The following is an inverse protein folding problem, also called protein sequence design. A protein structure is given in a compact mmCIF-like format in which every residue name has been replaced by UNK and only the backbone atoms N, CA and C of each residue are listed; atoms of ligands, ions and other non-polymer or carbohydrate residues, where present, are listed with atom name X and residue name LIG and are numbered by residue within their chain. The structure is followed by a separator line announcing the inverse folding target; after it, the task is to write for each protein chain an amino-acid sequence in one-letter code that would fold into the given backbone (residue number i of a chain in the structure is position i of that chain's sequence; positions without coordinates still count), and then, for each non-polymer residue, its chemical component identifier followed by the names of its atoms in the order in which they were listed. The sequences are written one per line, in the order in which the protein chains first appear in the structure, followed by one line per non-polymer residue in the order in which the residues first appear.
data_IF_673559157095
#
_entry.id   IF_673559157095
#
_cell.length_a   1.000
_cell.length_b   1.000
_cell.length_c   1.000
_cell.angle_alpha   90.00
_cell.angle_beta   90.00
_cell.angle_gamma   90.00
#
_symmetry.space_group_name_H-M   'P 1'
#
loop_
_entity.id
_entity.type
_entity.pdbx_description
1 polymer ?
#
# COMPACT_ATOMS: atom_id res chain seq x y z
N UNK A 1 -14.75 -10.77 -13.90
CA UNK A 1 -13.23 -10.04 -14.33
C UNK A 1 -14.82 -8.81 -14.30
N UNK A 2 -14.25 -8.00 -13.14
CA UNK A 2 -15.11 -6.47 -12.58
C UNK A 2 -13.93 -5.55 -13.81
N UNK A 3 -14.08 -5.32 -15.26
CA UNK A 3 -13.67 -4.28 -15.38
C UNK A 3 -13.24 -2.97 -14.85
N UNK A 4 -12.11 -2.24 -14.59
CA UNK A 4 -12.01 -1.06 -13.92
C UNK A 4 -12.85 -0.35 -15.10
N UNK A 5 -13.77 0.68 -14.71
CA UNK A 5 -13.45 2.10 -15.17
C UNK A 5 -11.82 2.66 -14.67
N UNK A 6 -11.39 2.32 -15.63
CA UNK A 6 -10.38 3.28 -15.60
C UNK A 6 -10.51 4.88 -15.57
N UNK A 7 -9.92 5.03 -14.88
CA UNK A 7 -10.55 7.12 -15.01
C UNK A 7 -9.14 7.86 -15.78
N UNK A 8 -9.40 7.42 -16.88
CA UNK A 8 -8.46 8.02 -18.28
C UNK A 8 -9.49 9.44 -18.06
N UNK A 9 -8.95 10.34 -17.10
CA UNK A 9 -8.57 11.82 -18.11
C UNK A 9 -8.64 12.48 -16.32
N UNK A 10 -8.39 11.85 -15.12
CA UNK A 10 -8.11 13.08 -14.00
C UNK A 10 -7.11 12.30 -13.45
N UNK A 11 -6.01 13.81 -13.34
CA UNK A 11 -4.61 13.66 -12.79
C UNK A 11 -5.01 12.85 -11.43
N UNK A 12 -4.12 11.76 -11.64
CA UNK A 12 -4.52 11.00 -10.12
C UNK A 12 -2.89 10.42 -9.88
N UNK A 13 -2.77 9.87 -8.87
CA UNK A 13 -1.53 9.57 -8.18
C UNK A 13 -1.87 7.91 -8.11
N UNK A 14 -1.01 6.95 -8.94
CA UNK A 14 -1.00 5.86 -8.63
C UNK A 14 0.30 4.96 -7.71
N UNK A 15 -0.02 4.38 -6.78
CA UNK A 15 0.38 4.21 -5.63
C UNK A 15 0.38 2.20 -5.98
N UNK A 16 1.23 1.30 -6.20
CA UNK A 16 1.32 0.18 -5.49
C UNK A 16 1.93 0.19 -5.16
N UNK A 17 1.85 -0.96 -3.88
CA UNK A 17 2.22 -1.71 -2.60
C UNK A 17 2.28 -3.00 -2.54
N UNK A 18 3.45 -3.57 -2.51
CA UNK A 18 3.31 -5.09 -2.01
C UNK A 18 3.53 -5.17 -0.71
N UNK A 19 2.62 -5.69 0.28
CA UNK A 19 3.23 -5.79 2.26
C UNK A 19 3.64 -7.07 2.23
N UNK A 20 4.59 -7.10 2.73
CA UNK A 20 4.82 -8.49 3.78
C UNK A 20 4.48 -8.33 4.96
N UNK A 21 4.47 -9.46 5.65
CA UNK A 21 4.66 -9.95 6.74
C UNK A 21 5.32 -10.52 7.19
N UNK A 22 6.05 -10.55 8.25
CA UNK A 22 7.26 -11.07 9.24
C UNK A 22 7.02 -11.58 10.24
N UNK A 23 6.72 -12.97 10.16
CA UNK A 23 6.08 -13.48 11.95
C UNK A 23 7.30 -13.76 12.74
N UNK A 24 7.20 -12.74 14.00
CA UNK A 24 8.23 -13.84 14.90
C UNK A 24 7.66 -14.12 16.10
N UNK A 25 7.73 -14.43 17.22
CA UNK A 25 7.17 -15.82 18.02
C UNK A 25 6.51 -14.49 19.08
N UNK A 26 6.40 -13.11 19.11
CA UNK A 26 6.11 -12.05 19.96
C UNK A 26 5.61 -11.09 19.11
N UNK A 27 5.59 -10.65 18.19
CA UNK A 27 5.15 -9.84 16.96
C UNK A 27 5.12 -10.13 15.88
N UNK A 28 4.01 -9.69 14.75
CA UNK A 28 3.92 -9.50 13.39
C UNK A 28 4.47 -8.17 12.99
N UNK A 29 5.54 -8.19 12.49
CA UNK A 29 6.19 -7.14 11.83
C UNK A 29 5.69 -6.85 9.93
N UNK A 30 5.25 -5.84 9.93
CA UNK A 30 4.50 -5.52 8.49
C UNK A 30 5.19 -4.64 7.50
N UNK A 31 6.33 -5.05 6.51
CA UNK A 31 6.97 -4.17 5.83
C UNK A 31 5.98 -3.89 4.17
N UNK A 32 6.49 -2.75 3.54
CA UNK A 32 5.81 -2.33 1.98
C UNK A 32 6.99 -2.29 1.36
N UNK A 33 6.92 -2.95 0.00
CA UNK A 33 7.81 -2.37 -1.00
C UNK A 33 6.63 -1.09 -1.85
N UNK A 34 7.23 0.03 -2.33
CA UNK A 34 6.18 0.88 -2.11
C UNK A 34 6.56 1.10 -3.90
N UNK A 35 5.35 1.58 -4.88
CA UNK A 35 6.23 2.48 -5.86
C UNK A 35 4.66 3.57 -6.17
N UNK A 36 5.47 4.48 -5.68
CA UNK A 36 4.49 5.91 -6.22
C UNK A 36 4.80 6.70 -7.54
N UNK A 37 3.94 7.14 -8.30
CA UNK A 37 4.14 7.64 -9.50
C UNK A 37 2.55 8.29 -9.25
N UNK A 38 3.24 9.98 -9.96
CA UNK A 38 2.34 10.75 -10.04
C UNK A 38 0.72 11.07 -10.95
N UNK A 39 0.59 12.03 -11.45
CA UNK A 39 -0.56 11.98 -12.21
C UNK A 39 -0.15 12.30 -13.57
N UNK A 40 1.16 12.26 -14.06
CA UNK A 40 1.35 12.53 -15.04
C UNK A 40 2.37 10.81 -15.38
N UNK A 41 2.29 10.17 -14.42
CA UNK A 41 3.04 8.46 -14.44
C UNK A 41 4.80 9.20 -14.47
N UNK A 42 4.54 9.94 -13.86
CA UNK A 42 6.20 10.00 -13.33
C UNK A 42 6.67 9.71 -12.32
N UNK A 43 7.48 8.43 -12.17
CA UNK A 43 7.91 8.29 -10.93
C UNK A 43 8.04 9.13 -9.77
N UNK A 44 7.58 9.15 -8.48
CA UNK A 44 7.77 9.92 -7.45
C UNK A 44 8.50 9.73 -6.42
N UNK A 45 8.34 8.17 -5.49
CA UNK A 45 8.78 7.46 -5.30
C UNK A 45 8.97 5.67 -5.56
N UNK A 46 9.60 5.22 -4.91
CA UNK A 46 10.14 3.93 -5.27
C UNK A 46 10.82 3.25 -4.09
N UNK A 47 10.87 2.04 -3.90
CA UNK A 47 11.50 1.48 -2.62
C UNK A 47 12.61 0.98 -3.22
N UNK A 48 14.09 1.07 -3.01
CA UNK A 48 14.77 0.61 -3.23
C UNK A 48 14.96 -0.86 -3.28
N UNK A 49 15.47 -1.58 -4.58
CA UNK A 49 15.57 -3.07 -4.34
C UNK A 49 16.62 -3.93 -3.32
N UNK A 50 17.55 -3.22 -3.03
CA UNK A 50 18.15 -3.79 -1.63
C UNK A 50 17.60 -3.38 -0.07
N UNK A 51 16.36 -2.89 -0.09
CA UNK A 51 15.34 -2.91 1.28
C UNK A 51 14.73 -3.93 1.34
N UNK A 52 15.17 -5.11 1.71
CA UNK A 52 14.88 -6.35 2.11
C UNK A 52 14.29 -6.57 3.22
N UNK A 53 12.88 -6.70 3.41
CA UNK A 53 11.56 -7.52 2.55
C UNK A 53 10.94 -5.67 2.21
N UNK A 54 11.08 -4.73 2.50
CA UNK A 54 10.82 -3.51 2.70
C UNK A 54 10.79 -2.63 3.57
N UNK A 55 10.39 -1.12 3.31
CA UNK A 55 10.39 -0.52 4.44
C UNK A 55 9.37 -1.07 5.49
N UNK A 56 9.50 -0.68 6.33
CA UNK A 56 8.62 -1.01 8.19
C UNK A 56 7.33 -0.04 7.52
N UNK A 57 6.41 -0.61 7.96
CA UNK A 57 4.93 0.13 8.11
C UNK A 57 3.98 -0.61 9.26
N UNK A 58 4.20 -0.55 10.85
CA UNK A 58 3.85 -0.99 11.68
C UNK A 58 3.37 0.22 12.23
N UNK A 59 2.09 -0.58 13.22
CA UNK A 59 1.02 0.53 13.93
C UNK A 59 1.97 1.89 14.83
N UNK A 60 2.50 1.51 15.41
CA UNK A 60 3.61 2.64 16.08
C UNK A 60 4.66 3.21 15.33
N UNK A 61 4.72 2.72 13.63
CA UNK A 61 5.80 3.50 12.98
C UNK A 61 5.08 3.75 11.46
N UNK A 62 4.78 5.05 11.92
CA UNK A 62 3.84 4.97 9.98
C UNK A 62 5.63 5.15 9.19
N UNK A 63 5.20 4.64 7.67
CA UNK A 63 6.20 5.26 6.66
C UNK A 63 5.19 6.85 6.74
N UNK A 64 6.39 7.33 6.32
CA UNK A 64 6.22 8.77 5.83
C UNK A 64 7.28 9.07 4.40
N UNK A 65 6.12 9.24 3.29
CA UNK A 65 6.85 9.47 1.93
C UNK A 65 6.84 11.05 2.06
N UNK A 66 7.80 11.75 1.69
CA UNK A 66 7.42 13.39 0.55
C UNK A 66 9.17 13.05 0.06
N UNK A 67 8.27 13.37 -1.29
CA UNK A 67 9.03 14.02 -2.44
C UNK A 67 8.82 15.49 -2.65
N UNK A 68 10.37 16.60 -3.42
CA UNK A 68 10.27 17.36 -3.61
C UNK A 68 8.87 18.12 -4.31
N UNK A 69 8.36 17.63 -5.45
CA UNK A 69 6.93 17.23 -6.60
C UNK A 69 5.75 16.88 -5.64
N UNK A 70 5.78 16.38 -4.72
CA UNK A 70 4.51 15.93 -3.87
C UNK A 70 4.02 17.12 -3.14
N UNK A 71 2.83 17.47 -2.82
CA UNK A 71 1.86 18.72 -2.47
C UNK A 71 2.12 18.11 -0.57
N UNK A 72 1.22 17.27 -0.58
CA UNK A 72 1.24 16.66 0.90
C UNK A 72 2.09 15.26 1.31
N UNK A 73 2.65 14.78 2.20
CA UNK A 73 2.74 13.72 2.98
C UNK A 73 1.75 12.97 2.83
N UNK A 74 2.55 11.30 1.92
CA UNK A 74 1.84 10.41 2.05
C UNK A 74 2.34 9.26 3.14
N UNK A 75 1.48 9.33 4.65
CA UNK A 75 1.57 8.70 4.96
C UNK A 75 1.07 6.91 5.00
N UNK A 76 1.86 6.45 5.11
CA UNK A 76 1.68 4.24 5.35
C UNK A 76 1.76 3.65 6.48
N UNK A 77 0.41 2.92 7.63
CA UNK A 77 0.86 2.48 8.19
C UNK A 77 -0.12 1.12 7.93
N UNK A 78 0.62 0.14 8.57
CA UNK A 78 -0.44 -1.48 8.29
C UNK A 78 -0.45 -1.79 9.61
N UNK A 79 -2.08 -2.09 9.28
CA UNK A 79 -2.71 -2.42 11.00
C UNK A 79 -2.90 -4.18 11.18
N UNK A 80 -2.30 -4.94 12.06
CA UNK A 80 -2.46 -6.02 12.03
C UNK A 80 -3.61 -6.88 12.30
N UNK A 81 -4.69 -5.74 12.95
CA UNK A 81 -5.86 -6.50 13.72
C UNK A 81 -6.74 -5.90 12.48
N UNK A 82 -7.02 -5.02 12.27
CA UNK A 82 -7.99 -5.35 10.70
C UNK A 82 -7.61 -5.41 9.41
N UNK A 83 -6.59 -5.87 9.33
CA UNK A 83 -5.50 -6.68 8.33
C UNK A 83 -5.88 -5.99 6.62
N UNK A 84 -5.38 -4.32 7.19
CA UNK A 84 -5.61 -3.43 6.35
C UNK A 84 -4.27 -2.39 6.16
N UNK A 85 -3.80 -1.99 5.16
CA UNK A 85 -2.73 -0.62 5.03
C UNK A 85 -4.15 0.59 5.05
N UNK A 86 -3.73 1.05 6.08
CA UNK A 86 -4.00 2.96 6.08
C UNK A 86 -3.37 3.49 5.54
N UNK A 87 -3.51 4.71 4.86
CA UNK A 87 -3.45 6.32 3.78
C UNK A 87 -3.74 6.77 4.39
N UNK A 88 -2.90 7.85 4.51
CA UNK A 88 -3.46 9.28 4.37
C UNK A 88 -2.64 10.39 3.34
N UNK A 89 -2.88 11.13 2.84
CA UNK A 89 -2.49 12.07 1.74
C UNK A 89 -3.37 13.73 2.09
N UNK A 90 -2.60 14.08 2.95
CA UNK A 90 -3.27 15.70 3.52
C UNK A 90 -4.31 15.18 4.59
N UNK A 91 -5.62 15.42 3.97
CA UNK A 91 -6.99 15.15 4.96
C UNK A 91 -7.91 14.09 4.13
N UNK A 92 -7.22 13.41 2.77
CA UNK A 92 -7.77 12.16 2.22
C UNK A 92 -7.21 11.03 3.33
N UNK A 93 -8.00 10.11 3.44
CA UNK A 93 -7.50 8.91 4.19
C UNK A 93 -8.15 7.77 3.82
N UNK A 94 -7.78 6.83 4.04
CA UNK A 94 -8.32 5.54 2.97
C UNK A 94 -7.56 4.31 3.70
N UNK A 95 -7.85 2.85 2.72
CA UNK A 95 -7.53 1.85 3.24
C UNK A 95 -7.34 0.87 2.06
N UNK A 96 -6.33 -0.17 2.28
CA UNK A 96 -6.13 -0.96 1.04
C UNK A 96 -7.65 -1.45 0.61
N UNK A 97 -8.77 -1.51 0.97
CA UNK A 97 -9.37 -1.99 0.86
C UNK A 97 -10.71 -1.31 0.57
N UNK A 98 -10.24 0.04 0.45
CA UNK A 98 -11.27 1.03 -0.14
C UNK A 98 -11.68 0.87 -1.74
N UNK A 99 -13.17 0.58 -1.99
CA UNK A 99 -12.75 0.25 -3.43
C UNK A 99 -13.64 1.29 -4.49
N UNK A 100 -14.13 2.40 -3.71
CA UNK A 100 -14.67 3.29 -3.99
C UNK A 100 -14.88 4.99 -3.39
N UNK A 101 -14.95 5.46 -4.03
CA UNK A 101 -15.06 7.39 -3.80
C UNK A 101 -13.49 8.24 -4.32
N UNK A 102 -12.88 8.98 -3.60
CA UNK A 102 -12.00 9.78 -4.42
C UNK A 102 -10.33 9.17 -3.80
N UNK A 103 -10.44 8.06 -3.22
CA UNK A 103 -9.12 7.05 -3.30
C UNK A 103 -9.98 5.78 -3.20
N UNK A 104 -9.42 4.90 -4.48
CA UNK A 104 -9.15 3.42 -4.43
C UNK A 104 -8.35 2.32 -4.62
N UNK A 105 -8.73 1.77 -4.21
CA UNK A 105 -7.46 0.05 -4.19
C UNK A 105 -8.03 -1.37 -4.57
N UNK A 106 -7.07 -1.82 -5.20
CA UNK A 106 -7.60 -3.32 -5.37
C UNK A 106 -6.73 -4.17 -5.13
N UNK A 107 -6.96 -5.64 -4.82
CA UNK A 107 -5.69 -6.70 -4.80
C UNK A 107 -5.80 -7.12 -5.81
N UNK A 108 -4.58 -7.15 -6.06
CA UNK A 108 -4.16 -7.66 -7.60
C UNK A 108 -3.77 -9.00 -7.51
N UNK A 109 -2.87 -9.64 -6.21
CA UNK A 109 -2.58 -10.85 -5.87
C UNK A 109 -3.53 -12.02 -5.34
N UNK A 110 -3.55 -12.97 -5.95
CA UNK A 110 -4.25 -14.08 -5.48
C UNK A 110 -3.83 -14.67 -4.25
N UNK A 111 -2.81 -14.00 -3.51
CA UNK A 111 -2.24 -13.81 -2.53
C UNK A 111 -2.91 -13.36 -1.29
N UNK A 112 -3.86 -14.15 -0.73
CA UNK A 112 -4.55 -13.69 0.33
C UNK A 112 -3.97 -14.35 1.76
N UNK A 113 -3.61 -13.94 2.26
CA UNK A 113 -3.31 -15.21 3.39
C UNK A 113 -3.59 -15.81 4.16
N UNK A 114 -4.87 -15.05 4.43
CA UNK A 114 -6.47 -16.10 5.10
C UNK A 114 -6.79 -16.90 4.22
N UNK A 115 -6.27 -17.45 2.74
CA UNK A 115 -7.33 -17.36 1.94
C UNK A 115 -7.27 -19.57 2.36
N UNK A 116 -6.72 -20.38 3.04
CA UNK A 116 -6.42 -21.24 3.44
C UNK A 116 -6.05 -21.72 4.72
N UNK A 117 -6.28 -20.85 5.61
CA UNK A 117 -6.30 -21.51 7.24
C UNK A 117 -5.48 -21.51 7.52
N UNK A 118 -3.94 -21.35 7.00
CA UNK A 118 -3.49 -22.32 7.15
C UNK A 118 -1.99 -21.51 7.46
N UNK A 119 -1.91 -19.98 7.80
CA UNK A 119 -0.88 -19.37 8.33
C UNK A 119 0.44 -20.08 8.91
N UNK A 120 1.26 -21.11 8.29
CA UNK A 120 2.51 -21.69 8.62
C UNK A 120 3.90 -20.80 8.29
N UNK A 121 3.25 -19.16 8.89
CA UNK A 121 4.41 -17.64 8.30
C UNK A 121 6.02 -18.59 8.30
N UNK A 122 6.24 -18.14 6.90
CA UNK A 122 7.99 -17.97 6.89
C UNK A 122 8.19 -16.73 6.12
N UNK A 123 7.03 -16.31 5.33
CA UNK A 123 7.11 -14.44 4.70
C UNK A 123 6.11 -14.52 3.40
N UNK A 124 4.97 -14.05 3.93
CA UNK A 124 3.94 -13.58 3.39
C UNK A 124 3.45 -12.23 2.45
N UNK A 125 3.37 -12.40 0.68
CA UNK A 125 2.89 -11.07 0.54
C UNK A 125 1.82 -10.78 0.00
N UNK A 126 1.28 -9.78 -0.51
CA UNK A 126 0.10 -9.08 -1.04
C UNK A 126 0.41 -7.88 -1.44
N UNK A 127 -0.44 -7.78 -3.20
CA UNK A 127 -0.47 -6.49 -3.46
C UNK A 127 -1.54 -6.13 -3.77
N UNK A 128 -1.31 -4.58 -4.06
CA UNK A 128 -2.23 -3.53 -3.82
C UNK A 128 -2.30 -2.63 -5.19
N UNK A 129 -2.94 -2.05 -5.77
CA UNK A 129 -3.24 -0.53 -6.72
C UNK A 129 -3.84 -0.25 -6.18
N UNK A 130 -3.81 1.28 -5.99
CA UNK A 130 -4.63 2.53 -5.61
C UNK A 130 -4.31 3.53 -5.94
N UNK A 131 -5.47 4.43 -6.53
CA UNK A 131 -5.87 5.71 -7.52
C UNK A 131 -5.79 6.52 -6.33
N UNK A 132 -5.48 7.83 -6.03
CA UNK A 132 -6.14 9.29 -5.35
C UNK A 132 -5.78 10.29 -5.97
N UNK A 133 -6.35 11.39 -5.45
CA UNK A 133 -5.84 13.03 -6.31
C UNK A 133 -4.60 13.17 -5.50
N UNK A 134 -3.59 13.72 -6.32
CA UNK A 134 -2.82 14.38 -5.98
C UNK A 134 -1.99 15.58 -7.07
#
# INVERSE_FOLDING_TARGET
MKEFTSWVGRKACKLNIIEYRICDQDSSKLYARIRLEGPNQVLLHGTPELSTPGLAINSDDSLEIKEWNMKEILRVNGEPRDDSIKFAYGKLEWTSWTQDGPAECMLVTDADWNKNGKSKCPTDSRQFECEFPC
#
